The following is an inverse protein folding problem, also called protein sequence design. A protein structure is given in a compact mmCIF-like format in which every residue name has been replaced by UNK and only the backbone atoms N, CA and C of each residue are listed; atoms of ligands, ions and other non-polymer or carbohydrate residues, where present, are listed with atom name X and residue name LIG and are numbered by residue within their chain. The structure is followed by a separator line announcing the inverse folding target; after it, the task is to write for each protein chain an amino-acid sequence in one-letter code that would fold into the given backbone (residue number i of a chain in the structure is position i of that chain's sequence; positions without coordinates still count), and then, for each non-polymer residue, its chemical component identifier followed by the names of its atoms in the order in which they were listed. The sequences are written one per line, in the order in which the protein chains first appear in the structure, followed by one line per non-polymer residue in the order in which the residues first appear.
data_IF_752995973100
#
_entry.id   IF_752995973100
#
_cell.length_a   1.000
_cell.length_b   1.000
_cell.length_c   1.000
_cell.angle_alpha   90.00
_cell.angle_beta   90.00
_cell.angle_gamma   90.00
#
_symmetry.space_group_name_H-M   'P 1'
#
loop_
_entity.id
_entity.type
_entity.pdbx_description
1 polymer ?
#
# COMPACT_ATOMS: atom_id res chain seq x y z
N UNK A 1 -12.28 -21.77 -62.31
CA UNK A 1 -12.09 -20.46 -61.64
C UNK A 1 -13.31 -19.89 -59.79
N UNK A 2 -13.19 -21.16 -59.39
CA UNK A 2 -14.32 -21.01 -58.03
C UNK A 2 -13.43 -21.74 -56.81
N UNK A 3 -12.06 -22.07 -56.94
CA UNK A 3 -11.15 -22.23 -55.59
C UNK A 3 -10.40 -21.27 -55.17
N UNK A 4 -10.09 -20.36 -55.43
CA UNK A 4 -8.91 -19.73 -55.58
C UNK A 4 -9.38 -18.96 -53.86
N UNK A 5 -11.22 -18.64 -53.48
CA UNK A 5 -11.28 -17.97 -52.60
C UNK A 5 -11.50 -18.42 -50.97
N UNK A 6 -11.51 -19.61 -50.82
CA UNK A 6 -11.54 -20.45 -49.67
C UNK A 6 -10.40 -20.44 -48.69
N UNK A 7 -9.27 -20.49 -49.14
CA UNK A 7 -7.76 -21.01 -48.85
C UNK A 7 -7.58 -19.37 -47.96
N UNK A 8 -8.12 -17.83 -48.19
CA UNK A 8 -7.68 -16.94 -47.47
C UNK A 8 -8.32 -16.68 -45.60
N UNK A 9 -9.20 -17.40 -45.71
CA UNK A 9 -10.39 -17.17 -44.27
C UNK A 9 -9.26 -17.93 -43.30
N UNK A 10 -8.76 -18.91 -44.01
CA UNK A 10 -8.26 -19.97 -42.63
C UNK A 10 -7.15 -19.67 -41.71
N UNK A 11 -6.04 -18.59 -42.68
CA UNK A 11 -4.72 -18.23 -42.20
C UNK A 11 -5.08 -17.00 -41.01
N UNK A 12 -6.56 -16.26 -41.34
CA UNK A 12 -7.00 -14.72 -40.29
C UNK A 12 -7.16 -15.40 -39.34
N UNK A 13 -7.81 -16.51 -39.04
CA UNK A 13 -8.12 -16.90 -37.30
C UNK A 13 -7.31 -17.40 -36.90
N UNK A 14 -5.85 -17.95 -37.31
CA UNK A 14 -4.99 -18.56 -36.60
C UNK A 14 -3.84 -17.22 -36.01
N UNK A 15 -3.90 -16.11 -36.57
CA UNK A 15 -3.02 -15.09 -36.35
C UNK A 15 -3.71 -14.44 -35.26
N UNK A 16 -5.39 -14.24 -35.12
CA UNK A 16 -6.01 -13.85 -33.69
C UNK A 16 -5.50 -14.75 -32.54
N UNK A 17 -5.35 -16.15 -32.94
CA UNK A 17 -5.41 -16.87 -31.90
C UNK A 17 -4.22 -16.81 -30.71
N UNK A 18 -2.95 -16.50 -31.74
CA UNK A 18 -1.89 -16.17 -31.18
C UNK A 18 -1.73 -15.21 -30.12
N UNK A 19 -1.95 -13.84 -30.87
CA UNK A 19 -1.91 -12.28 -30.00
C UNK A 19 -2.88 -12.90 -28.78
N UNK A 20 -3.99 -13.36 -28.84
CA UNK A 20 -4.72 -13.31 -27.49
C UNK A 20 -3.70 -14.32 -26.35
N UNK A 21 -2.82 -15.07 -27.10
CA UNK A 21 -2.23 -15.89 -25.39
C UNK A 21 -0.91 -15.38 -25.41
N UNK A 22 -0.38 -14.54 -26.37
CA UNK A 22 0.57 -13.40 -25.99
C UNK A 22 0.31 -12.58 -24.56
N UNK A 23 -0.85 -11.79 -24.72
CA UNK A 23 -1.50 -10.77 -23.69
C UNK A 23 -1.43 -11.05 -22.45
N UNK A 24 -2.24 -12.56 -22.58
CA UNK A 24 -2.78 -13.20 -21.33
C UNK A 24 -1.13 -13.53 -20.20
N UNK A 25 -0.20 -14.09 -20.74
CA UNK A 25 1.02 -14.32 -20.31
C UNK A 25 1.95 -13.43 -20.11
N UNK A 26 1.42 -12.12 -20.82
CA UNK A 26 2.20 -10.64 -20.07
C UNK A 26 1.48 -10.25 -18.94
N UNK A 27 0.44 -10.17 -18.60
CA UNK A 27 -0.34 -9.86 -17.22
C UNK A 27 -0.16 -10.26 -16.21
N UNK A 28 0.25 -12.02 -16.10
CA UNK A 28 0.26 -12.74 -15.03
C UNK A 28 1.88 -13.08 -14.30
N UNK A 29 2.71 -11.96 -14.37
CA UNK A 29 4.26 -11.93 -14.00
C UNK A 29 4.75 -11.13 -13.50
N UNK A 30 3.61 -10.78 -12.48
CA UNK A 30 4.39 -9.59 -11.47
C UNK A 30 3.92 -10.46 -10.11
N UNK A 31 4.85 -10.77 -8.79
CA UNK A 31 4.77 -11.07 -7.82
C UNK A 31 4.42 -10.38 -7.04
N UNK A 32 3.14 -11.01 -6.05
CA UNK A 32 2.46 -10.19 -4.86
C UNK A 32 3.72 -10.12 -3.63
N UNK A 33 4.13 -9.33 -2.74
CA UNK A 33 5.03 -9.31 -1.45
C UNK A 33 3.95 -8.77 -0.40
N UNK A 34 3.95 -8.93 0.30
CA UNK A 34 2.85 -8.67 1.53
C UNK A 34 3.77 -7.83 2.54
N UNK A 35 3.55 -7.36 3.15
CA UNK A 35 3.59 -6.35 4.52
C UNK A 35 3.03 -6.21 5.41
N UNK A 36 3.98 -6.36 6.80
CA UNK A 36 3.70 -6.02 8.00
C UNK A 36 4.28 -5.16 8.88
N UNK A 37 3.66 -3.68 9.24
CA UNK A 37 4.11 -2.96 9.45
C UNK A 37 3.45 -2.56 11.14
N UNK A 38 5.02 -2.48 11.85
CA UNK A 38 5.45 -2.67 13.17
C UNK A 38 5.83 -1.45 13.72
N UNK A 39 5.44 -0.64 14.71
CA UNK A 39 5.67 -0.34 15.79
C UNK A 39 6.88 -0.17 16.83
N UNK A 40 8.36 0.56 16.60
CA UNK A 40 8.84 0.38 17.70
C UNK A 40 8.70 1.00 19.14
N UNK A 41 7.48 0.23 19.99
CA UNK A 41 7.30 0.82 21.31
C UNK A 41 6.00 1.71 20.36
N UNK A 42 5.45 2.33 21.72
CA UNK A 42 3.89 2.90 21.16
C UNK A 42 4.47 4.24 20.78
N UNK A 43 2.91 4.77 19.70
CA UNK A 43 3.44 6.36 19.50
C UNK A 43 3.72 7.12 20.41
N UNK A 44 3.41 8.71 20.49
CA UNK A 44 3.69 9.68 21.35
C UNK A 44 2.98 10.47 20.93
N UNK A 45 2.17 11.22 21.92
CA UNK A 45 1.24 12.01 21.89
C UNK A 45 1.36 12.97 22.41
N UNK A 46 1.63 14.59 22.10
CA UNK A 46 1.85 15.88 22.86
C UNK A 46 0.62 16.42 23.03
N UNK A 47 0.76 17.81 24.14
CA UNK A 47 -0.52 18.30 24.09
C UNK A 47 -0.88 19.35 22.94
N UNK A 48 -0.09 19.54 22.18
CA UNK A 48 -0.48 20.49 21.04
C UNK A 48 -0.88 19.48 19.74
N UNK A 49 -0.86 17.84 19.58
CA UNK A 49 -1.93 17.18 18.90
C UNK A 49 -1.11 16.58 18.06
N UNK A 50 0.28 16.97 18.19
CA UNK A 50 1.68 15.96 17.22
C UNK A 50 2.00 14.72 17.62
N UNK A 51 1.40 13.86 17.30
CA UNK A 51 2.10 12.65 17.10
C UNK A 51 3.05 12.16 16.73
N UNK A 52 3.90 11.55 17.17
CA UNK A 52 5.08 10.87 16.59
C UNK A 52 5.81 9.38 16.64
N UNK A 53 5.97 8.34 16.01
CA UNK A 53 6.40 7.09 16.01
C UNK A 53 7.36 6.93 15.30
N UNK A 54 8.07 5.71 15.53
CA UNK A 54 8.96 4.84 14.08
C UNK A 54 8.96 3.45 14.41
N UNK A 55 9.27 2.81 13.54
CA UNK A 55 9.32 1.17 13.25
C UNK A 55 9.82 0.43 12.50
N UNK A 56 9.50 -0.37 11.78
CA UNK A 56 10.09 -1.23 10.67
C UNK A 56 9.14 -1.96 10.28
N UNK A 57 9.08 -2.73 8.88
CA UNK A 57 8.37 -3.29 8.21
C UNK A 57 8.93 -4.92 8.33
N UNK A 58 8.08 -5.63 8.13
CA UNK A 58 8.27 -6.90 7.55
C UNK A 58 8.04 -6.92 6.56
N UNK A 59 9.08 -7.16 5.66
CA UNK A 59 8.45 -7.62 3.85
C UNK A 59 9.65 -8.16 3.34
N UNK A 60 9.49 -8.88 2.11
CA UNK A 60 11.06 -8.86 1.15
C UNK A 60 12.07 -7.75 0.71
N UNK A 61 13.00 -8.25 1.28
CA UNK A 61 14.18 -6.99 0.83
C UNK A 61 13.98 -6.35 0.07
N UNK A 62 13.61 -6.44 -1.53
CA UNK A 62 12.64 -5.44 -2.58
C UNK A 62 11.85 -4.80 -2.40
N UNK A 63 11.19 -5.02 -0.94
CA UNK A 63 9.89 -4.27 -0.23
C UNK A 63 10.39 -3.39 0.23
N UNK A 64 11.44 -3.38 0.92
CA UNK A 64 11.53 -2.85 2.41
C UNK A 64 12.11 -0.97 1.98
N UNK A 65 12.73 -0.68 0.98
CA UNK A 65 13.28 0.46 1.38
C UNK A 65 12.08 1.43 0.25
N UNK A 66 12.23 2.96 0.63
CA UNK A 66 11.50 3.85 -0.27
C UNK A 66 10.18 3.61 -0.48
N UNK A 67 9.71 3.12 0.58
CA UNK A 67 7.88 2.91 1.07
C UNK A 67 7.02 4.26 1.41
N UNK A 68 6.66 4.59 1.06
CA UNK A 68 5.83 5.56 1.91
C UNK A 68 4.88 5.00 2.65
N UNK A 69 5.44 5.78 4.15
CA UNK A 69 4.73 5.86 5.28
C UNK A 69 3.93 7.30 5.26
N UNK A 70 2.31 6.55 5.98
CA UNK A 70 1.36 7.84 6.68
C UNK A 70 0.77 7.28 7.65
N UNK A 71 0.32 8.23 8.64
CA UNK A 71 -0.33 8.24 9.80
C UNK A 71 -1.85 7.97 9.10
N UNK A 72 -3.02 7.56 9.49
CA UNK A 72 -4.27 7.43 9.04
C UNK A 72 -4.68 7.58 10.52
N UNK A 73 -5.77 8.41 10.83
CA UNK A 73 -6.61 9.09 11.86
C UNK A 73 -7.62 8.29 11.47
N UNK A 74 -8.63 6.78 12.53
CA UNK A 74 -9.20 6.00 12.43
C UNK A 74 -10.24 6.58 13.30
N UNK A 75 -11.64 6.35 13.08
CA UNK A 75 -12.98 6.85 14.17
C UNK A 75 -13.43 5.48 14.97
N UNK A 76 -14.10 5.12 15.94
CA UNK A 76 -14.66 4.29 16.33
C UNK A 76 -14.97 3.21 15.82
N UNK A 77 -15.49 3.34 14.55
CA UNK A 77 -15.92 2.41 13.47
C UNK A 77 -14.64 2.09 12.17
N UNK A 78 -13.39 2.34 12.71
CA UNK A 78 -12.80 2.00 11.56
C UNK A 78 -12.27 2.67 10.31
N UNK A 79 -13.47 3.94 10.19
CA UNK A 79 -13.01 4.56 9.26
C UNK A 79 -12.27 5.78 8.81
N UNK A 80 -11.44 5.84 7.91
CA UNK A 80 -10.55 6.74 7.69
C UNK A 80 -10.79 7.69 7.72
N UNK A 81 -10.81 8.53 8.84
CA UNK A 81 -11.04 10.43 8.90
C UNK A 81 -9.89 11.30 8.56
N UNK A 82 -8.59 11.10 8.83
CA UNK A 82 -7.51 11.82 7.90
C UNK A 82 -6.21 11.23 8.03
N UNK A 83 -5.54 11.34 6.61
CA UNK A 83 -4.37 11.06 6.63
C UNK A 83 -3.43 12.19 6.82
N UNK A 84 -2.20 12.00 8.09
CA UNK A 84 -1.36 13.14 7.83
C UNK A 84 -0.01 13.04 6.91
N UNK A 85 0.29 13.61 6.91
CA UNK A 85 2.10 13.90 6.26
C UNK A 85 2.92 12.31 6.37
N UNK A 86 3.73 11.69 5.42
CA UNK A 86 4.28 11.35 5.70
C UNK A 86 5.62 11.47 5.23
N UNK A 87 6.59 10.26 5.44
CA UNK A 87 8.02 9.98 4.79
C UNK A 87 8.09 8.72 4.39
N UNK A 88 9.51 8.54 4.24
CA UNK A 88 8.96 7.09 3.42
C UNK A 88 10.75 6.72 4.26
N UNK A 89 10.57 5.25 3.96
CA UNK A 89 11.16 3.96 4.91
C UNK A 89 12.77 3.75 4.07
N UNK A 90 13.54 3.49 4.84
CA UNK A 90 14.69 3.34 4.69
C UNK A 90 15.65 1.86 3.99
N UNK A 91 16.83 1.75 3.61
CA UNK A 91 16.97 0.47 2.81
C UNK A 91 16.78 -0.67 3.94
N UNK A 92 16.71 -1.04 4.72
CA UNK A 92 16.13 -1.72 6.17
C UNK A 92 14.81 -1.87 6.14
N UNK A 93 13.96 -0.79 5.71
CA UNK A 93 12.75 -1.02 6.13
C UNK A 93 12.14 -0.39 7.73
N UNK A 94 13.23 0.32 8.13
CA UNK A 94 12.97 1.16 9.03
C UNK A 94 12.29 2.54 8.80
N UNK A 95 11.40 2.95 9.53
CA UNK A 95 10.48 4.46 9.45
C UNK A 95 10.62 5.00 10.65
N UNK A 96 10.32 6.14 10.15
CA UNK A 96 10.07 7.29 11.48
C UNK A 96 8.73 8.45 10.90
N UNK A 97 7.72 8.71 11.65
CA UNK A 97 6.90 9.57 11.25
C UNK A 97 6.87 10.50 11.85
N UNK A 98 6.50 11.42 11.88
CA UNK A 98 5.88 12.64 12.47
C UNK A 98 4.51 13.41 12.11
N UNK A 99 3.38 13.99 12.85
CA UNK A 99 2.04 14.33 12.13
C UNK A 99 1.48 15.20 13.09
N UNK A 100 1.12 16.01 12.54
CA UNK A 100 -0.51 17.27 13.71
C UNK A 100 -1.92 16.44 13.60
N UNK A 101 -2.11 15.93 14.15
CA UNK A 101 -3.47 15.22 14.79
C UNK A 101 -4.40 16.61 13.97
N UNK A 102 -6.32 16.20 13.81
CA UNK A 102 -6.84 17.03 13.37
C UNK A 102 -7.29 18.28 14.92
N UNK A 103 -7.67 19.06 14.51
CA UNK A 103 -7.82 20.05 15.86
C UNK A 103 -9.58 19.18 16.70
N UNK A 104 -10.20 18.84 15.62
CA UNK A 104 -11.38 18.11 16.17
C UNK A 104 -11.26 16.77 15.75
N UNK A 105 -12.08 15.93 16.75
CA UNK A 105 -11.83 14.41 16.36
C UNK A 105 -13.27 14.21 16.82
N UNK A 106 -14.17 12.93 15.96
CA UNK A 106 -15.46 12.77 16.37
C UNK A 106 -15.37 12.23 17.67
N UNK A 107 -16.51 12.06 18.35
CA UNK A 107 -16.85 11.90 19.85
C UNK A 107 -16.86 10.03 19.65
N UNK A 108 -15.96 9.13 21.05
CA UNK A 108 -15.65 8.09 21.35
C UNK A 108 -14.28 7.97 20.57
N UNK A 109 -13.75 6.47 21.22
CA UNK A 109 -12.34 6.47 20.98
C UNK A 109 -11.46 6.14 19.39
N UNK A 110 -10.87 7.46 19.23
CA UNK A 110 -10.10 7.29 17.94
C UNK A 110 -9.16 6.74 17.98
N UNK A 111 -8.53 6.41 16.65
CA UNK A 111 -7.17 5.90 17.00
C UNK A 111 -5.86 5.70 15.71
N UNK A 112 -4.50 5.99 15.85
CA UNK A 112 -4.11 6.54 14.67
C UNK A 112 -3.19 4.61 14.55
N UNK A 113 -3.05 4.33 13.02
CA UNK A 113 -2.43 3.57 12.43
C UNK A 113 -1.48 4.07 11.73
N UNK A 114 -0.44 3.23 11.22
CA UNK A 114 0.83 3.72 10.42
C UNK A 114 0.11 2.89 8.61
N UNK A 115 0.00 3.27 7.77
CA UNK A 115 -0.23 3.22 6.31
C UNK A 115 1.36 2.40 5.61
N UNK A 116 1.60 1.64 4.97
CA UNK A 116 2.57 1.38 3.69
C UNK A 116 2.16 1.51 3.08
N UNK A 117 2.19 2.58 1.77
CA UNK A 117 1.37 2.20 0.67
C UNK A 117 1.98 1.10 -0.52
N UNK A 118 1.65 1.26 -1.45
CA UNK A 118 1.70 0.02 -2.74
C UNK A 118 2.71 0.45 -3.50
N UNK A 119 3.75 0.24 -3.82
CA UNK A 119 4.68 0.25 -4.54
C UNK A 119 4.86 -1.11 -5.42
N UNK A 120 5.44 -0.77 -7.10
CA UNK A 120 6.06 -1.92 -7.75
C UNK A 120 7.41 -1.29 -7.75
N UNK A 121 8.04 -2.62 -7.74
CA UNK A 121 9.96 -3.08 -6.89
C UNK A 121 10.19 -3.79 -8.47
N UNK A 122 10.58 -3.56 -9.63
CA UNK A 122 10.86 -4.52 -10.60
C UNK A 122 9.84 -5.15 -11.10
N UNK A 123 10.19 -6.85 -10.90
CA UNK A 123 9.18 -7.84 -11.03
C UNK A 123 8.05 -7.87 -9.81
N UNK A 124 8.24 -6.99 -8.78
CA UNK A 124 7.26 -7.36 -7.77
C UNK A 124 6.58 -6.30 -7.47
N UNK A 125 5.17 -6.30 -7.03
CA UNK A 125 4.11 -5.56 -6.59
C UNK A 125 4.01 -5.86 -5.22
N UNK A 126 4.67 -4.63 -4.42
CA UNK A 126 5.01 -4.07 -3.19
C UNK A 126 3.45 -4.13 -2.06
N UNK A 127 2.81 -4.61 -1.97
CA UNK A 127 1.05 -4.54 -1.33
C UNK A 127 1.31 -3.64 -0.07
N UNK A 128 0.20 -2.67 -0.18
CA UNK A 128 -0.01 -1.82 1.06
C UNK A 128 -0.51 -2.91 2.08
N UNK A 129 0.01 -2.12 3.37
CA UNK A 129 -0.22 -2.99 4.98
C UNK A 129 -0.66 -1.66 5.43
N UNK A 130 -1.16 -2.08 6.78
CA UNK A 130 -1.36 -1.08 7.72
C UNK A 130 -1.31 -1.71 8.90
N UNK A 131 -0.50 -0.96 10.28
CA UNK A 131 0.16 -1.75 11.58
C UNK A 131 -1.74 -1.87 12.52
N UNK A 132 -1.38 -2.30 13.23
CA UNK A 132 -2.50 -2.18 14.62
C UNK A 132 -2.56 -0.63 14.81
N UNK A 133 -4.01 -0.72 14.84
CA UNK A 133 -4.11 0.76 15.67
C UNK A 133 -3.82 1.06 17.23
N UNK A 134 -3.26 1.93 17.50
CA UNK A 134 -3.44 2.87 18.79
C UNK A 134 -4.04 3.71 19.12
N UNK A 135 -4.80 3.37 20.54
CA UNK A 135 -6.08 4.92 20.74
C UNK A 135 -5.12 5.68 21.23
N UNK A 136 -5.70 7.04 20.64
CA UNK A 136 -5.54 8.40 20.73
C UNK A 136 -5.92 8.91 22.09
N UNK A 137 -4.61 9.75 22.87
CA UNK A 137 -5.00 9.74 24.60
C UNK A 137 -6.44 11.17 24.17
N UNK A 138 -7.13 11.08 25.25
CA UNK A 138 -8.27 11.73 25.58
C UNK A 138 -7.37 13.19 25.47
N UNK A 139 -8.27 14.38 25.05
CA UNK A 139 -7.64 15.89 25.54
C UNK A 139 -8.08 15.79 26.79
N UNK A 140 -6.74 16.73 27.73
CA UNK A 140 -6.80 17.17 28.89
C UNK A 140 -6.53 18.41 28.97
#
# INVERSE_FOLDING_TARGET
MRTAAKATLALVAIAALCLGAFSAAAVAGKKKKTVVVYFSGSPKFNKSGKVTAKGSLNTASVCKPSRGMRFQVIDVNGTVIATLDGSTSDSSGNWSLSGQLPSSLPAGTNSVRVKATKRTAGKFVCQAGVSTPVAIPPAT
#
